data_IF_061031865478
#
_entry.id   IF_061031865478
#
_cell.length_a   1.000
_cell.length_b   1.000
_cell.length_c   1.000
_cell.angle_alpha   90.00
_cell.angle_beta   90.00
_cell.angle_gamma   90.00
#
_symmetry.space_group_name_H-M   'P 1'
#
loop_
_entity.id
_entity.type
_entity.pdbx_description
1 polymer ?
#
# COMPACT_ATOMS: atom_id res chain seq x y z
N UNK A 1 22.28 -2.78 42.57
CA UNK A 1 22.07 -3.58 41.07
C UNK A 1 21.06 -4.10 40.59
N UNK A 2 19.61 -4.66 41.65
CA UNK A 2 18.45 -5.08 41.09
C UNK A 2 17.71 -3.83 40.03
N UNK A 3 18.28 -2.77 40.21
CA UNK A 3 17.15 -1.67 39.24
C UNK A 3 17.50 -2.00 38.03
N UNK A 4 18.66 -2.57 37.38
CA UNK A 4 19.20 -3.01 35.94
C UNK A 4 18.34 -3.76 34.94
N UNK A 5 18.47 -5.35 35.81
CA UNK A 5 17.59 -6.57 35.32
C UNK A 5 16.32 -5.94 34.77
N UNK A 6 15.43 -4.92 35.58
CA UNK A 6 13.91 -4.66 34.75
C UNK A 6 14.08 -3.97 33.45
N UNK A 7 14.85 -3.29 33.26
CA UNK A 7 15.16 -2.14 32.42
C UNK A 7 15.25 -3.08 31.29
N UNK A 8 16.16 -3.65 31.19
CA UNK A 8 16.51 -4.89 30.29
C UNK A 8 15.23 -5.99 29.81
N UNK A 9 14.61 -6.36 30.60
CA UNK A 9 13.46 -7.30 30.86
C UNK A 9 12.30 -6.33 30.08
N UNK A 10 12.13 -5.31 30.34
CA UNK A 10 11.07 -4.38 29.87
C UNK A 10 11.53 -4.22 28.18
N UNK A 11 12.61 -3.96 28.25
CA UNK A 11 13.23 -3.78 26.94
C UNK A 11 13.34 -4.94 25.65
N UNK A 12 13.70 -6.02 26.14
CA UNK A 12 13.42 -7.69 25.60
C UNK A 12 12.25 -7.71 25.57
N UNK A 13 11.02 -7.50 26.21
CA UNK A 13 9.90 -8.07 26.09
C UNK A 13 9.03 -7.03 24.63
N UNK A 14 9.92 -5.89 25.32
CA UNK A 14 8.97 -4.63 23.83
C UNK A 14 9.65 -5.06 22.54
N UNK A 15 10.70 -5.58 22.46
CA UNK A 15 11.38 -5.82 21.02
C UNK A 15 10.40 -7.02 20.63
N UNK A 16 10.47 -8.23 21.53
CA UNK A 16 10.12 -9.69 21.44
C UNK A 16 8.78 -9.27 20.44
N UNK A 17 7.65 -8.13 21.35
CA UNK A 17 6.36 -8.03 21.02
C UNK A 17 6.77 -7.21 19.22
N UNK A 18 7.32 -6.35 19.62
CA UNK A 18 7.43 -5.72 18.13
C UNK A 18 7.92 -6.55 17.12
N UNK A 19 8.69 -7.51 17.25
CA UNK A 19 9.51 -8.26 16.20
C UNK A 19 8.08 -8.88 16.11
N UNK A 20 7.76 -9.62 17.29
CA UNK A 20 6.22 -10.54 16.61
C UNK A 20 5.28 -10.27 15.77
N UNK A 21 5.09 -8.51 15.60
CA UNK A 21 3.89 -7.62 14.91
C UNK A 21 4.81 -7.44 13.41
N UNK A 22 6.46 -7.38 13.48
CA UNK A 22 7.06 -6.61 12.45
C UNK A 22 7.26 -7.94 11.27
N UNK A 23 7.64 -8.47 11.62
CA UNK A 23 8.24 -9.84 10.78
C UNK A 23 7.10 -10.75 10.80
N UNK A 24 6.94 -11.63 9.25
CA UNK A 24 6.33 -12.87 9.10
C UNK A 24 6.86 -13.96 9.34
N UNK A 25 6.17 -14.58 10.51
CA UNK A 25 6.71 -15.76 11.23
C UNK A 25 5.56 -16.77 10.20
N UNK A 26 4.70 -16.46 9.45
CA UNK A 26 4.05 -17.70 8.43
C UNK A 26 4.67 -18.37 7.06
N UNK A 27 5.28 -17.72 6.93
CA UNK A 27 6.22 -18.78 5.71
C UNK A 27 5.44 -18.14 4.30
N UNK A 28 5.51 -19.16 3.57
CA UNK A 28 4.76 -18.62 1.94
C UNK A 28 3.26 -19.00 2.05
N UNK A 29 2.64 -18.05 1.15
CA UNK A 29 1.08 -18.61 0.91
C UNK A 29 0.70 -19.84 0.72
N UNK A 30 -0.15 -20.76 0.92
CA UNK A 30 -0.50 -21.87 0.33
C UNK A 30 -1.61 -21.76 -0.76
N UNK A 31 -1.30 -22.39 -1.47
CA UNK A 31 -2.14 -22.58 -2.68
C UNK A 31 -3.88 -22.50 -2.29
N UNK A 32 -4.35 -23.11 -1.15
CA UNK A 32 -5.87 -22.88 -0.83
C UNK A 32 -5.67 -21.31 -0.57
N UNK A 33 -5.05 -20.65 0.20
CA UNK A 33 -5.29 -19.21 0.59
C UNK A 33 -5.45 -18.60 -0.36
N UNK A 34 -4.24 -18.74 -1.82
CA UNK A 34 -4.45 -17.89 -2.64
C UNK A 34 -5.63 -18.21 -3.77
N UNK A 35 -6.22 -19.36 -3.62
CA UNK A 35 -7.56 -19.30 -4.15
C UNK A 35 -8.44 -18.92 -3.65
N UNK A 36 -8.52 -19.22 -2.30
CA UNK A 36 -9.21 -18.00 -0.84
C UNK A 36 -9.15 -16.52 -1.39
N UNK A 37 -8.33 -15.76 -1.60
CA UNK A 37 -7.85 -14.36 -1.72
C UNK A 37 -8.40 -14.05 -3.25
N UNK A 38 -7.96 -15.07 -4.24
CA UNK A 38 -8.26 -14.55 -6.06
C UNK A 38 -9.86 -14.52 -5.73
N UNK A 39 -10.61 -15.91 -5.23
CA UNK A 39 -12.21 -15.91 -5.47
C UNK A 39 -12.56 -13.89 -4.62
N UNK A 40 -12.37 -14.01 -3.50
CA UNK A 40 -12.71 -12.90 -2.71
C UNK A 40 -12.28 -11.54 -3.42
N UNK A 41 -11.03 -11.29 -4.09
CA UNK A 41 -10.96 -10.95 -4.95
C UNK A 41 -11.44 -10.18 -6.00
N UNK A 42 -11.97 -11.23 -6.67
CA UNK A 42 -13.09 -11.39 -7.74
C UNK A 42 -14.30 -10.76 -7.42
N UNK A 43 -14.86 -11.17 -6.07
CA UNK A 43 -15.76 -10.87 -5.34
C UNK A 43 -15.99 -9.17 -5.15
N UNK A 44 -15.22 -8.85 -4.85
CA UNK A 44 -14.63 -7.58 -4.59
C UNK A 44 -14.35 -6.60 -5.33
N UNK A 45 -14.83 -6.98 -7.11
CA UNK A 45 -14.29 -6.19 -7.98
C UNK A 45 -12.89 -5.83 -7.85
N UNK A 46 -11.94 -6.38 -7.59
CA UNK A 46 -10.69 -5.61 -7.72
C UNK A 46 -9.98 -5.75 -8.81
N UNK A 47 -9.27 -5.19 -9.22
CA UNK A 47 -8.41 -4.69 -10.28
C UNK A 47 -9.19 -4.59 -11.56
N UNK A 48 -9.74 -2.96 -10.96
CA UNK A 48 -10.28 -1.66 -11.97
C UNK A 48 -9.36 -1.03 -12.73
N UNK A 49 -7.94 -1.35 -12.80
CA UNK A 49 -7.24 -0.93 -14.02
C UNK A 49 -7.90 -0.95 -15.55
N UNK A 50 -7.13 0.18 -16.44
CA UNK A 50 -7.54 -0.06 -17.55
C UNK A 50 -6.90 -1.22 -18.24
N UNK A 51 -6.67 -2.46 -17.82
CA UNK A 51 -5.73 -3.55 -17.86
C UNK A 51 -6.41 -5.28 -17.10
N UNK A 52 -6.59 -6.37 -17.58
CA UNK A 52 -7.11 -7.20 -16.35
C UNK A 52 -6.00 -7.58 -15.69
N UNK A 53 -5.85 -7.05 -14.35
CA UNK A 53 -4.94 -7.14 -13.54
C UNK A 53 -5.00 -8.64 -12.75
N UNK A 54 -6.17 -8.84 -13.13
CA UNK A 54 -6.13 -10.48 -12.22
C UNK A 54 -4.82 -11.72 -11.98
N UNK A 55 -4.44 -11.92 -13.66
CA UNK A 55 -3.40 -12.48 -14.12
C UNK A 55 -2.28 -11.73 -13.18
N UNK A 56 -1.83 -10.73 -13.39
CA UNK A 56 -0.82 -10.17 -12.06
C UNK A 56 -0.96 -10.69 -10.85
N UNK A 57 -2.12 -9.83 -10.51
CA UNK A 57 -2.36 -10.64 -9.05
C UNK A 57 -1.86 -11.89 -8.56
N UNK A 58 -2.64 -12.80 -9.33
CA UNK A 58 -2.62 -14.52 -9.19
C UNK A 58 -0.83 -14.81 -9.11
N UNK A 59 -0.49 -14.36 -10.30
CA UNK A 59 1.30 -14.82 -10.46
C UNK A 59 1.91 -13.85 -9.18
N UNK A 60 1.62 -12.47 -8.78
CA UNK A 60 2.38 -11.98 -7.40
C UNK A 60 1.57 -12.79 -6.29
N UNK A 61 0.74 -13.66 -6.22
CA UNK A 61 0.26 -14.15 -4.80
C UNK A 61 1.25 -15.85 -4.72
N UNK A 62 1.94 -16.25 -6.13
CA UNK A 62 1.97 -17.69 -5.96
C UNK A 62 3.13 -17.77 -6.49
N UNK A 63 4.31 -16.43 -6.29
CA UNK A 63 5.53 -16.44 -6.50
C UNK A 63 5.70 -16.06 -4.68
N UNK A 64 4.55 -15.88 -3.84
CA UNK A 64 5.06 -15.82 -2.76
C UNK A 64 6.11 -16.42 -1.78
N UNK A 65 7.34 -15.70 -1.31
CA UNK A 65 8.44 -16.46 -0.82
C UNK A 65 8.27 -16.61 0.93
N UNK A 66 7.67 -15.60 1.66
CA UNK A 66 6.51 -15.24 2.49
C UNK A 66 7.63 -14.08 3.28
N UNK A 67 8.24 -13.62 2.38
CA UNK A 67 9.06 -12.49 2.88
C UNK A 67 8.66 -11.40 3.27
N UNK A 68 9.20 -10.21 3.60
CA UNK A 68 8.51 -8.78 3.19
C UNK A 68 8.95 -8.14 2.12
N UNK A 69 8.29 -7.41 1.23
CA UNK A 69 8.64 -6.86 -0.12
C UNK A 69 8.64 -5.08 0.11
N UNK A 70 8.95 -4.03 -0.67
CA UNK A 70 8.80 -2.97 -1.32
C UNK A 70 7.89 -2.60 -2.67
N UNK A 71 7.06 -2.21 -2.18
CA UNK A 71 5.95 -1.72 -3.65
C UNK A 71 6.35 -0.08 -4.22
N UNK A 72 6.92 0.29 -5.18
CA UNK A 72 7.08 1.18 -5.75
C UNK A 72 5.92 1.78 -6.21
N UNK A 73 5.40 2.72 -5.76
CA UNK A 73 4.29 3.66 -6.45
C UNK A 73 4.82 5.53 -7.11
N UNK A 74 4.98 5.02 -8.47
CA UNK A 74 5.15 6.18 -9.06
C UNK A 74 3.66 6.66 -9.22
N UNK A 75 3.10 8.21 -8.79
CA UNK A 75 2.36 8.59 -8.81
C UNK A 75 1.97 9.94 -9.51
N UNK A 76 1.04 10.64 -10.17
CA UNK A 76 0.86 11.64 -10.91
C UNK A 76 -0.46 12.28 -10.07
N UNK A 77 -0.28 12.93 -9.28
CA UNK A 77 -1.31 13.43 -8.69
C UNK A 77 -2.20 14.73 -9.74
N UNK A 78 -3.16 14.73 -9.46
CA UNK A 78 -4.22 15.95 -10.23
C UNK A 78 -3.97 17.35 -9.11
N UNK A 79 -3.95 18.14 -10.31
CA UNK A 79 -3.46 19.66 -9.48
C UNK A 79 -4.69 20.49 -9.20
N UNK A 80 -4.95 21.11 -8.11
CA UNK A 80 -6.17 22.02 -8.00
C UNK A 80 -6.90 21.39 -7.23
N UNK A 81 -8.38 21.68 -7.85
CA UNK A 81 -9.47 20.98 -6.93
C UNK A 81 -10.16 19.94 -7.68
N UNK A 82 -10.37 18.82 -7.15
CA UNK A 82 -11.35 17.56 -7.60
C UNK A 82 -12.26 17.49 -6.98
N UNK A 83 -13.17 16.54 -8.05
CA UNK A 83 -14.35 16.03 -7.81
C UNK A 83 -14.79 15.26 -6.37
N UNK A 84 -14.77 15.49 -5.43
CA UNK A 84 -15.01 14.38 -3.90
C UNK A 84 -16.06 13.33 -4.65
N UNK A 85 -15.62 12.23 -4.23
CA UNK A 85 -15.81 10.91 -4.66
C UNK A 85 -17.37 10.22 -4.00
N UNK A 86 -17.61 11.39 -2.93
CA UNK A 86 -18.84 10.91 -2.18
C UNK A 86 -20.08 11.94 -2.13
N UNK A 87 -19.86 13.15 -2.48
CA UNK A 87 -20.68 14.47 -2.30
C UNK A 87 -20.58 15.39 -3.93
N UNK A 88 -19.53 15.10 -4.44
CA UNK A 88 -19.44 15.47 -6.54
C UNK A 88 -18.87 16.87 -5.76
N UNK A 89 -18.51 17.10 -4.86
CA UNK A 89 -18.13 18.63 -4.60
C UNK A 89 -16.78 18.97 -5.05
N UNK A 90 -16.36 20.01 -5.46
CA UNK A 90 -14.92 20.54 -5.88
C UNK A 90 -13.88 21.03 -4.52
N UNK A 91 -13.08 19.93 -4.33
CA UNK A 91 -12.09 20.47 -2.89
C UNK A 91 -11.00 20.39 -3.34
N UNK A 92 -10.02 20.68 -2.63
CA UNK A 92 -8.44 20.47 -2.83
C UNK A 92 -8.24 19.15 -2.93
N UNK A 93 -7.44 18.78 -3.96
CA UNK A 93 -6.92 17.55 -3.84
C UNK A 93 -6.21 16.60 -2.68
N UNK A 94 -5.82 17.37 -2.02
CA UNK A 94 -4.96 17.18 -0.42
C UNK A 94 -5.60 16.61 -0.03
N UNK A 95 -7.13 17.33 0.50
CA UNK A 95 -8.34 16.74 1.45
C UNK A 95 -8.89 15.13 0.80
N UNK A 96 -8.54 15.41 -0.41
CA UNK A 96 -9.65 14.12 -1.38
C UNK A 96 -8.33 13.17 -0.96
N UNK A 97 -6.71 12.91 -0.87
CA UNK A 97 -6.12 11.98 -0.70
C UNK A 97 -6.18 12.17 1.34
N UNK A 98 -6.64 12.47 1.63
CA UNK A 98 -6.51 12.70 3.33
C UNK A 98 -7.69 11.54 3.29
N UNK A 99 -8.29 11.70 2.46
CA UNK A 99 -9.60 10.42 2.78
C UNK A 99 -9.34 9.18 2.46
N UNK A 100 -8.59 8.86 1.39
CA UNK A 100 -7.94 7.66 1.36
C UNK A 100 -6.84 7.37 2.45
N UNK A 101 -6.08 8.40 2.86
CA UNK A 101 -4.88 8.03 3.58
C UNK A 101 -5.48 8.20 4.74
N UNK A 102 -6.42 8.32 5.62
CA UNK A 102 -6.92 8.14 6.75
C UNK A 102 -7.55 6.94 6.89
N UNK A 103 -7.75 5.96 5.76
CA UNK A 103 -8.49 4.47 5.48
C UNK A 103 -6.92 3.81 5.68
N UNK A 104 -6.40 3.83 4.48
CA UNK A 104 -5.33 3.16 4.60
C UNK A 104 -4.30 2.97 5.13
N UNK A 105 -3.55 3.95 5.59
CA UNK A 105 -2.80 3.93 6.91
C UNK A 105 -2.88 3.09 8.04
N UNK A 106 -3.57 3.33 8.77
CA UNK A 106 -3.88 2.46 9.94
C UNK A 106 -4.44 0.85 9.78
N UNK A 107 -4.71 0.75 8.49
CA UNK A 107 -5.10 -0.53 7.84
C UNK A 107 -3.55 -1.83 7.43
N UNK A 108 -2.79 -0.36 6.98
CA UNK A 108 -1.43 -0.67 6.45
C UNK A 108 -0.26 -0.93 7.82
N UNK A 109 -0.80 -0.07 8.80
CA UNK A 109 0.10 -0.39 9.83
C UNK A 109 -0.19 -1.64 11.02
N UNK A 110 -1.85 -1.93 10.98
CA UNK A 110 -2.24 -3.00 11.53
C UNK A 110 -1.45 -4.51 10.89
N UNK A 111 -1.32 -4.14 9.64
CA UNK A 111 -0.44 -5.26 9.01
C UNK A 111 0.94 -5.45 9.19
N UNK A 112 1.88 -4.61 10.27
CA UNK A 112 3.41 -4.55 10.21
C UNK A 112 3.60 -3.82 8.89
N UNK A 113 2.58 -3.46 8.14
CA UNK A 113 3.50 -2.44 6.84
C UNK A 113 4.04 -0.88 7.40
N UNK A 114 4.38 -0.22 6.67
CA UNK A 114 4.62 1.19 6.63
C UNK A 114 5.23 1.41 5.65
N UNK A 115 5.09 3.71 5.20
CA UNK A 115 6.22 4.15 3.80
C UNK A 115 7.20 3.94 4.83
N UNK A 116 7.84 3.50 3.49
CA UNK A 116 9.35 3.22 3.81
C UNK A 116 10.20 4.35 3.47
N UNK A 117 9.63 5.25 2.25
CA UNK A 117 10.00 6.35 1.83
C UNK A 117 9.32 6.91 1.07
N UNK A 118 8.97 8.74 0.78
CA UNK A 118 8.02 9.20 -0.29
C UNK A 118 8.92 10.26 -0.22
N UNK A 119 9.06 10.87 -1.73
CA UNK A 119 9.62 11.91 -2.32
C UNK A 119 8.63 12.37 -3.44
N UNK A 120 8.77 13.91 -3.59
CA UNK A 120 8.24 14.82 -4.28
C UNK A 120 8.78 15.26 -5.11
N UNK A 121 8.65 14.92 -6.55
CA UNK A 121 9.08 15.96 -7.29
C UNK A 121 9.26 17.40 -7.32
N UNK A 122 10.47 18.29 -7.59
CA UNK A 122 10.79 19.69 -7.10
C UNK A 122 10.58 20.68 -8.24
N UNK A 123 11.16 19.63 -9.49
CA UNK A 123 11.41 20.56 -10.47
C UNK A 123 11.41 19.36 -12.01
N UNK A 124 11.81 19.62 -12.76
CA UNK A 124 11.53 18.84 -14.26
C UNK A 124 12.16 17.44 -14.32
N UNK A 125 12.26 16.98 -14.95
CA UNK A 125 13.95 15.84 -15.36
C UNK A 125 14.72 16.64 -15.85
N UNK A 126 15.73 15.79 -15.20
CA UNK A 126 17.46 16.67 -15.56
C UNK A 126 17.94 16.10 -16.49
N UNK A 127 17.85 14.54 -15.95
CA UNK A 127 18.48 13.28 -17.17
C UNK A 127 17.27 12.46 -17.82
N UNK A 128 17.13 12.18 -19.11
CA UNK A 128 16.32 11.35 -19.89
C UNK A 128 17.25 11.27 -20.54
N UNK A 129 16.72 9.70 -20.82
CA UNK A 129 17.32 8.77 -22.22
C UNK A 129 16.47 7.98 -22.60
N UNK A 130 16.27 8.06 -24.09
CA UNK A 130 15.22 6.93 -24.44
C UNK A 130 13.88 7.01 -24.24
N UNK A 131 13.18 8.34 -23.63
CA UNK A 131 11.79 8.34 -23.39
C UNK A 131 11.28 8.97 -24.74
N UNK A 132 10.14 8.55 -25.53
CA UNK A 132 9.32 8.83 -25.99
C UNK A 132 8.74 10.33 -25.70
N UNK A 133 8.22 10.44 -24.55
CA UNK A 133 7.70 11.49 -23.68
C UNK A 133 7.88 11.12 -22.28
N UNK A 134 8.47 12.29 -21.73
CA UNK A 134 8.86 12.71 -20.37
C UNK A 134 7.76 12.50 -19.59
N UNK A 135 7.24 11.39 -18.52
CA UNK A 135 6.44 11.42 -17.78
C UNK A 135 6.11 12.49 -16.76
N UNK A 136 4.68 12.74 -16.73
CA UNK A 136 4.89 14.09 -15.43
C UNK A 136 4.21 13.35 -14.09
N UNK A 137 5.25 12.47 -13.78
CA UNK A 137 5.20 11.81 -11.96
C UNK A 137 5.36 13.00 -10.88
N UNK A 138 4.30 13.40 -10.16
CA UNK A 138 4.36 13.96 -8.62
C UNK A 138 5.30 13.54 -8.04
N UNK A 139 5.26 12.27 -7.62
CA UNK A 139 5.72 11.65 -6.53
C UNK A 139 6.02 10.09 -6.84
N UNK A 140 7.20 10.22 -5.39
CA UNK A 140 7.45 8.56 -5.84
C UNK A 140 6.79 7.93 -4.18
N UNK A 141 7.08 6.80 -4.15
CA UNK A 141 6.46 6.22 -2.92
C UNK A 141 6.94 4.69 -2.89
N UNK A 142 7.61 4.52 -1.51
CA UNK A 142 7.75 3.19 -1.38
C UNK A 142 7.22 2.53 0.06
N UNK A 143 6.35 1.60 -0.24
CA UNK A 143 5.26 1.14 0.76
C UNK A 143 6.15 -0.39 1.12
N UNK A 144 6.26 -0.38 1.99
CA UNK A 144 6.90 -1.81 2.58
C UNK A 144 5.57 -2.46 3.28
N UNK A 145 5.47 -3.73 3.00
CA UNK A 145 4.40 -5.05 3.01
C UNK A 145 5.13 -5.97 3.98
N UNK A 146 4.89 -6.33 4.84
CA UNK A 146 5.10 -7.41 5.78
C UNK A 146 5.33 -9.15 4.98
N UNK A 147 4.56 -9.20 4.37
CA UNK A 147 4.10 -10.34 3.44
C UNK A 147 3.06 -9.83 2.17
N UNK A 148 3.37 -10.61 1.20
CA UNK A 148 1.66 -11.02 0.23
C UNK A 148 0.99 -11.13 0.77
N UNK A 149 0.80 -12.15 1.60
CA UNK A 149 -0.21 -12.47 2.81
C UNK A 149 -1.09 -11.40 3.29
N UNK A 150 -0.60 -9.95 3.57
CA UNK A 150 -0.83 -9.17 4.24
C UNK A 150 -1.38 -7.71 3.35
N UNK A 151 -0.78 -7.83 1.99
CA UNK A 151 -1.33 -7.07 1.49
C UNK A 151 -2.45 -7.78 0.80
N UNK A 152 -2.85 -8.84 0.45
CA UNK A 152 -4.01 -9.67 0.07
C UNK A 152 -5.21 -9.72 0.96
N UNK A 153 -4.70 -9.56 2.52
CA UNK A 153 -5.89 -9.22 3.60
C UNK A 153 -6.47 -7.48 3.32
N UNK A 154 -5.32 -6.79 3.23
CA UNK A 154 -5.46 -5.09 2.71
C UNK A 154 -6.83 -4.95 1.90
N UNK A 155 -6.22 -5.88 0.46
CA UNK A 155 -7.25 -5.30 -0.75
C UNK A 155 -8.21 -6.09 -0.30
N UNK A 156 -8.51 -7.37 -0.10
CA UNK A 156 -9.78 -7.59 0.09
C UNK A 156 -10.85 -7.74 1.54
N UNK A 157 -10.05 -6.06 2.37
CA UNK A 157 -10.91 -5.51 2.94
C UNK A 157 -11.85 -4.73 2.78
N UNK A 158 -13.37 -4.95 2.52
CA UNK A 158 -14.51 -4.42 2.62
C UNK A 158 -14.30 -2.58 2.77
N UNK A 159 -13.55 -2.30 3.63
CA UNK A 159 -13.75 -0.99 4.43
C UNK A 159 -12.10 -0.29 2.92
N UNK A 160 -11.60 -1.10 2.54
CA UNK A 160 -10.72 -0.43 2.10
C UNK A 160 -11.43 -0.33 0.55
N UNK A 161 -12.10 -1.04 0.23
CA UNK A 161 -12.74 -0.68 -1.30
C UNK A 161 -13.26 0.47 -1.54
N UNK A 162 -14.02 1.63 -0.78
CA UNK A 162 -14.51 2.80 -0.82
C UNK A 162 -13.74 4.07 -0.76
N UNK A 163 -11.99 3.44 -0.16
CA UNK A 163 -11.38 4.36 -0.30
C UNK A 163 -10.39 4.51 -1.28
N UNK A 164 -10.92 3.36 -2.47
CA UNK A 164 -9.62 3.15 -3.71
C UNK A 164 -10.83 4.76 -4.35
N UNK A 165 -12.10 5.03 -4.15
CA UNK A 165 -12.59 5.98 -5.39
C UNK A 165 -12.22 7.32 -5.08
N UNK A 166 -11.15 8.06 -3.68
CA UNK A 166 -10.39 8.88 -3.13
C UNK A 166 -9.33 9.10 -4.12
N UNK A 167 -8.97 7.50 -4.23
CA UNK A 167 -7.26 7.41 -4.56
C UNK A 167 -7.32 7.89 -5.87
N UNK A 168 -8.12 7.06 -6.84
CA UNK A 168 -8.73 7.52 -8.00
C UNK A 168 -8.96 8.99 -8.62
N UNK A 169 -9.64 9.62 -7.42
CA UNK A 169 -10.21 10.89 -7.85
C UNK A 169 -9.08 11.70 -7.71
N UNK A 170 -8.22 11.30 -6.60
CA UNK A 170 -6.59 12.42 -6.58
C UNK A 170 -5.63 12.06 -7.40
N UNK A 171 -6.08 10.78 -7.91
CA UNK A 171 -4.65 10.46 -8.54
C UNK A 171 -4.84 9.75 -9.79
N UNK A 172 -4.56 11.02 -10.70
CA UNK A 172 -4.92 9.82 -12.39
C UNK A 172 -4.58 8.78 -13.09
N UNK A 173 -3.00 8.51 -12.21
CA UNK A 173 -2.17 7.63 -12.86
C UNK A 173 -1.11 7.28 -11.67
N UNK A 174 -1.02 6.09 -11.52
CA UNK A 174 -0.61 5.85 -10.20
C UNK A 174 0.23 3.78 -11.27
#
# INVERSE_FOLDING_TARGET
MMGSFWVWGVAFAGYAIFLGWYLNWRGPLAKAEIESFMARMRANNVGHGDQDEMPVLQRFLEEDDGREFFMLNVIRMSDGDVADPVTGNMRPVREIMAGYTRMFMPALFARGGHPALAARRIGGMVDTWGLKEVPEWSMVGYMRYRSRRDIAHLVCDPRFGGAHAFKFAAMPQT
#
